data_IF_115193995149
#
_entry.id   IF_115193995149
#
_cell.length_a   1.000
_cell.length_b   1.000
_cell.length_c   1.000
_cell.angle_alpha   90.00
_cell.angle_beta   90.00
_cell.angle_gamma   90.00
#
_symmetry.space_group_name_H-M   'P 1'
#
loop_
_entity.id
_entity.type
_entity.pdbx_description
1 polymer ?
#
# COMPACT_ATOMS: atom_id res chain seq x y z
N UNK A 1 39.62 0.68 11.91
CA UNK A 1 38.23 0.68 12.55
C UNK A 1 37.14 1.45 11.54
N UNK A 2 36.62 1.07 10.43
CA UNK A 2 35.83 1.98 9.25
C UNK A 2 34.75 2.50 10.41
N UNK A 3 33.73 3.18 10.72
CA UNK A 3 32.80 3.23 11.47
C UNK A 3 31.45 2.87 9.86
N UNK A 4 31.00 2.12 10.44
CA UNK A 4 30.31 1.25 9.23
C UNK A 4 28.89 2.60 9.55
N UNK A 5 28.95 3.56 7.93
CA UNK A 5 27.67 4.63 8.03
C UNK A 5 26.77 3.89 8.16
N UNK A 6 25.71 3.92 9.45
CA UNK A 6 24.55 3.77 9.59
C UNK A 6 23.80 4.39 8.72
N UNK A 7 23.12 3.85 7.51
CA UNK A 7 22.28 4.67 6.03
C UNK A 7 21.57 5.57 6.79
N UNK A 8 21.21 6.71 6.71
CA UNK A 8 20.36 7.68 7.60
C UNK A 8 18.68 7.49 6.51
N UNK A 9 18.25 7.07 7.37
CA UNK A 9 16.29 6.91 7.11
C UNK A 9 16.10 7.82 5.86
N UNK A 10 15.63 6.98 4.68
CA UNK A 10 15.11 7.78 3.54
C UNK A 10 14.04 9.15 4.06
N UNK A 11 14.49 9.89 2.94
CA UNK A 11 13.81 11.76 3.55
C UNK A 11 12.02 11.03 3.49
N UNK A 12 11.29 11.23 4.54
CA UNK A 12 9.93 11.29 4.34
C UNK A 12 9.85 10.66 5.22
N UNK A 13 10.35 9.26 5.63
CA UNK A 13 9.99 7.43 5.71
C UNK A 13 8.97 7.52 7.27
N UNK A 14 9.25 8.46 7.99
CA UNK A 14 7.71 8.43 8.81
C UNK A 14 6.71 8.74 8.79
N UNK A 15 6.43 10.04 8.24
CA UNK A 15 5.69 10.73 7.27
C UNK A 15 4.69 9.55 6.43
N UNK A 16 5.52 9.74 5.24
CA UNK A 16 4.75 8.03 4.34
C UNK A 16 4.37 7.03 5.05
N UNK A 17 4.69 6.26 5.91
CA UNK A 17 4.62 5.07 6.96
C UNK A 17 3.08 5.79 7.86
N UNK A 18 3.26 6.84 8.38
CA UNK A 18 1.50 7.31 8.45
C UNK A 18 0.87 7.35 7.53
N UNK A 19 1.12 8.16 6.59
CA UNK A 19 0.27 8.16 5.20
C UNK A 19 -0.31 6.58 5.19
N UNK A 20 0.30 5.56 4.85
CA UNK A 20 -0.26 4.42 4.81
C UNK A 20 -0.97 3.64 5.91
N UNK A 21 -0.74 4.02 6.76
CA UNK A 21 -1.86 3.32 7.97
C UNK A 21 -2.61 4.35 7.92
N UNK A 22 -2.65 5.68 7.83
CA UNK A 22 -4.20 6.25 7.70
C UNK A 22 -5.21 6.04 6.80
N UNK A 23 -4.12 6.00 5.48
CA UNK A 23 -5.06 5.80 4.45
C UNK A 23 -5.58 4.20 4.69
N UNK A 24 -5.14 3.07 4.94
CA UNK A 24 -5.58 1.57 4.90
C UNK A 24 -6.76 1.63 6.17
N UNK A 25 -6.11 2.18 7.40
CA UNK A 25 -7.21 2.04 8.32
C UNK A 25 -8.75 3.41 7.56
N UNK A 26 -8.86 4.15 7.18
CA UNK A 26 -9.55 4.42 6.32
C UNK A 26 -10.23 3.54 5.26
N UNK A 27 -9.95 2.80 4.47
CA UNK A 27 -9.69 2.20 3.65
C UNK A 27 -10.84 0.73 3.74
N UNK A 28 -9.77 0.52 5.18
CA UNK A 28 -10.51 -0.92 6.41
C UNK A 28 -12.03 -0.35 6.37
N UNK A 29 -12.13 0.45 7.02
CA UNK A 29 -13.22 1.32 7.72
C UNK A 29 -14.33 1.47 6.41
N UNK A 30 -14.31 1.96 5.32
CA UNK A 30 -15.33 1.86 4.59
C UNK A 30 -15.95 0.33 3.79
N UNK A 31 -14.83 -0.54 3.32
CA UNK A 31 -14.82 -1.74 2.94
C UNK A 31 -15.61 -2.44 4.55
N UNK A 32 -15.40 -2.61 5.31
CA UNK A 32 -16.17 -2.84 6.87
C UNK A 32 -17.64 -2.13 6.67
N UNK A 33 -17.61 -1.10 6.72
CA UNK A 33 -18.51 -0.90 6.64
C UNK A 33 -20.01 -1.15 5.58
N UNK A 34 -19.37 -1.22 4.54
CA UNK A 34 -19.69 -1.39 3.26
C UNK A 34 -20.33 -3.08 2.98
N UNK A 35 -19.62 -4.05 4.02
CA UNK A 35 -20.16 -5.44 3.90
C UNK A 35 -21.40 -5.35 5.17
N UNK A 36 -21.94 -4.60 5.90
CA UNK A 36 -22.53 -4.56 6.31
C UNK A 36 -24.12 -3.84 5.58
N UNK A 37 -23.94 -3.22 4.56
CA UNK A 37 -24.92 -2.91 3.77
C UNK A 37 -25.15 -3.82 2.64
N UNK A 38 -24.71 -5.16 2.68
CA UNK A 38 -24.53 -5.93 1.39
C UNK A 38 -26.17 -7.06 1.57
N UNK A 39 -26.99 -7.25 2.53
CA UNK A 39 -28.02 -7.88 2.88
C UNK A 39 -29.07 -7.04 1.62
N UNK A 40 -28.62 -6.68 0.67
CA UNK A 40 -29.54 -6.35 -0.97
C UNK A 40 -29.42 -7.46 -1.69
N UNK A 41 -30.25 -8.31 -2.14
CA UNK A 41 -30.18 -9.27 -3.22
C UNK A 41 -29.25 -8.66 -4.71
N UNK A 42 -28.48 -9.36 -5.12
CA UNK A 42 -27.93 -9.01 -6.46
C UNK A 42 -26.46 -8.40 -6.45
N UNK A 43 -25.84 -8.25 -4.87
CA UNK A 43 -24.43 -7.92 -4.63
C UNK A 43 -23.18 -8.75 -4.75
N UNK A 44 -23.84 -9.03 -5.06
CA UNK A 44 -22.57 -10.96 -4.99
C UNK A 44 -21.01 -10.36 -6.06
N UNK A 45 -21.70 -9.33 -6.87
CA UNK A 45 -20.33 -8.84 -7.05
C UNK A 45 -19.36 -7.82 -7.17
N UNK A 46 -20.62 -7.34 -6.36
CA UNK A 46 -19.49 -6.09 -5.20
C UNK A 46 -18.71 -6.63 -4.12
N UNK A 47 -19.29 -7.93 -3.56
CA UNK A 47 -18.68 -8.81 -2.14
C UNK A 47 -17.10 -9.17 -2.71
N UNK A 48 -16.88 -9.33 -4.11
CA UNK A 48 -15.72 -10.17 -3.91
C UNK A 48 -14.83 -8.87 -4.36
N UNK A 49 -15.22 -7.41 -4.73
CA UNK A 49 -14.13 -6.16 -4.72
C UNK A 49 -14.15 -5.58 -3.71
N UNK A 50 -14.60 -6.19 -2.90
CA UNK A 50 -15.08 -5.55 -1.41
C UNK A 50 -13.76 -6.54 -0.75
N UNK A 51 -14.02 -7.88 -1.10
CA UNK A 51 -13.07 -8.67 -0.25
C UNK A 51 -11.54 -8.41 -0.69
N UNK A 52 -11.27 -8.23 -2.02
CA UNK A 52 -9.96 -8.10 -2.01
C UNK A 52 -9.95 -6.63 -1.97
N UNK A 53 -10.33 -5.55 -1.60
CA UNK A 53 -10.13 -4.24 -0.77
C UNK A 53 -9.52 -4.69 1.03
N UNK A 54 -9.97 -5.70 1.57
CA UNK A 54 -9.95 -5.68 2.86
C UNK A 54 -8.55 -6.55 2.79
N UNK A 55 -8.59 -7.12 1.92
CA UNK A 55 -7.06 -8.46 1.70
C UNK A 55 -5.83 -7.66 1.44
N UNK A 56 -5.89 -6.16 0.52
CA UNK A 56 -4.93 -5.21 0.28
C UNK A 56 -4.68 -4.34 1.13
N UNK A 57 -5.50 -4.07 2.05
CA UNK A 57 -5.63 -3.36 3.21
C UNK A 57 -4.62 -3.60 4.28
N UNK A 58 -5.56 -4.97 4.73
CA UNK A 58 -4.54 -5.39 5.83
C UNK A 58 -3.13 -6.34 5.29
N UNK A 59 -2.85 -6.47 3.95
CA UNK A 59 -1.61 -6.85 3.60
C UNK A 59 -0.66 -5.97 3.91
N UNK A 60 -1.26 -4.95 3.17
CA UNK A 60 -0.51 -3.36 3.13
C UNK A 60 -0.06 -3.25 4.68
N UNK A 61 -0.96 -3.47 5.54
CA UNK A 61 -0.87 -3.03 7.02
C UNK A 61 0.50 -3.87 7.83
N UNK A 62 0.31 -5.15 7.35
CA UNK A 62 1.38 -5.86 8.09
C UNK A 62 2.56 -6.08 7.56
N UNK A 63 2.54 -5.99 5.85
CA UNK A 63 3.75 -5.52 5.37
C UNK A 63 4.51 -4.06 5.80
N UNK A 64 3.86 -3.04 5.72
CA UNK A 64 4.19 -1.66 6.54
C UNK A 64 4.88 -1.90 7.59
N UNK A 65 3.71 -2.65 8.80
CA UNK A 65 4.53 -3.09 10.24
C UNK A 65 5.90 -3.77 10.09
N UNK A 66 5.91 -4.83 9.16
CA UNK A 66 7.37 -5.69 9.28
C UNK A 66 8.57 -4.37 8.31
N UNK A 67 7.89 -3.48 7.59
CA UNK A 67 9.40 -2.85 6.69
C UNK A 67 9.48 -1.54 8.50
N UNK A 68 7.95 -0.84 8.90
CA UNK A 68 8.80 0.36 9.85
C UNK A 68 9.22 -0.95 11.42
N UNK A 69 9.09 -1.44 11.66
CA UNK A 69 9.68 -2.33 13.14
C UNK A 69 10.42 -3.15 12.91
N UNK A 70 10.08 -4.22 12.53
CA UNK A 70 11.14 -5.50 11.70
C UNK A 70 12.10 -5.17 11.01
N UNK A 71 11.78 -4.10 9.91
CA UNK A 71 13.22 -3.43 9.29
C UNK A 71 13.76 -4.82 8.00
N UNK A 72 13.10 -5.21 7.38
CA UNK A 72 12.67 -6.76 6.67
C UNK A 72 12.80 -5.94 5.14
N UNK A 73 13.56 -6.75 4.62
CA UNK A 73 14.30 -6.69 3.13
C UNK A 73 13.08 -7.20 2.30
N UNK A 74 12.62 -8.62 3.06
CA UNK A 74 11.53 -9.38 2.61
C UNK A 74 9.95 -8.64 1.96
N UNK A 75 9.55 -8.42 3.62
CA UNK A 75 8.70 -7.50 3.82
C UNK A 75 8.65 -6.23 3.11
N UNK A 76 9.84 -5.44 2.64
CA UNK A 76 9.75 -4.50 1.44
C UNK A 76 9.27 -4.68 0.35
N UNK A 77 9.88 -6.06 -0.45
CA UNK A 77 9.81 -6.58 -1.38
C UNK A 77 7.71 -7.30 -1.99
N UNK A 78 7.78 -7.68 -0.25
CA UNK A 78 5.91 -7.48 -0.68
C UNK A 78 5.05 -6.44 -0.47
N UNK A 79 5.26 -5.29 0.35
CA UNK A 79 4.95 -4.22 0.75
C UNK A 79 4.88 -3.31 -1.19
N UNK A 80 6.14 -3.61 -1.90
CA UNK A 80 6.11 -3.07 -3.12
C UNK A 80 4.93 -3.83 -4.05
N UNK A 81 4.92 -5.02 -3.90
CA UNK A 81 4.06 -5.62 -4.73
C UNK A 81 2.89 -5.63 -4.35
N UNK A 82 2.23 -5.41 -2.87
CA UNK A 82 0.54 -5.28 -2.63
C UNK A 82 0.37 -3.63 -3.13
N UNK A 83 1.42 -2.76 -3.14
CA UNK A 83 1.05 -1.23 -3.36
C UNK A 83 0.51 -1.45 -4.82
N UNK A 84 1.41 -1.83 -6.12
CA UNK A 84 0.96 -2.06 -6.87
C UNK A 84 -0.01 -3.06 -7.68
N UNK A 85 -0.11 -3.57 -6.85
CA UNK A 85 -1.66 -4.91 -7.09
C UNK A 85 -3.12 -3.89 -6.88
N UNK A 86 -2.36 -2.81 -5.77
CA UNK A 86 -3.69 -2.10 -5.11
C UNK A 86 -3.99 -0.50 -6.85
N UNK A 87 -2.51 0.04 -7.18
CA UNK A 87 -3.06 0.96 -8.06
C UNK A 87 -3.15 -0.51 -9.57
N UNK A 88 -3.01 -1.12 -9.92
CA UNK A 88 -3.60 -1.86 -11.00
C UNK A 88 -5.38 -2.50 -10.60
N UNK A 89 -5.40 -2.33 -9.64
CA UNK A 89 -6.97 -2.59 -9.05
C UNK A 89 -7.57 -1.18 -9.14
N UNK A 90 -7.43 -0.41 -8.72
CA UNK A 90 -7.75 0.78 -9.21
C UNK A 90 -7.81 1.53 -10.91
N UNK A 91 -6.61 1.00 -11.33
CA UNK A 91 -6.69 0.88 -13.02
C UNK A 91 -7.90 0.47 -13.38
N UNK A 92 -8.30 -0.72 -13.52
CA UNK A 92 -9.40 -1.66 -13.39
C UNK A 92 -10.58 -0.88 -13.56
N UNK A 93 -10.50 -0.51 -12.16
CA UNK A 93 -12.50 0.01 -11.49
C UNK A 93 -12.26 1.26 -12.55
N UNK A 94 -10.95 2.00 -13.34
CA UNK A 94 -11.32 3.29 -13.97
C UNK A 94 -11.63 2.89 -15.08
N UNK A 95 -11.00 1.74 -15.56
CA UNK A 95 -11.19 1.62 -17.26
C UNK A 95 -13.31 0.58 -17.41
N UNK A 96 -13.54 -0.04 -16.36
CA UNK A 96 -14.94 -0.14 -16.10
C UNK A 96 -15.87 1.30 -16.13
N UNK A 97 -15.23 1.92 -15.37
CA UNK A 97 -16.41 2.62 -14.80
C UNK A 97 -16.28 3.98 -16.27
N UNK A 98 -15.23 3.97 -17.09
CA UNK A 98 -14.73 4.72 -18.11
C UNK A 98 -15.87 4.16 -19.21
N UNK A 99 -16.21 2.58 -19.24
CA UNK A 99 -16.95 1.76 -20.29
C UNK A 99 -18.33 1.95 -19.83
N UNK A 100 -18.22 2.48 -18.72
CA UNK A 100 -19.97 2.78 -18.26
C UNK A 100 -20.43 4.72 -18.97
N UNK A 101 -19.49 5.11 -19.15
CA UNK A 101 -20.15 6.34 -19.99
C UNK A 101 -20.17 7.63 -18.54
N UNK A 102 -21.39 8.62 -18.87
CA UNK A 102 -21.41 9.18 -18.37
C UNK A 102 -21.88 9.16 -17.07
N UNK A 103 -22.58 7.80 -17.01
CA UNK A 103 -23.25 7.52 -15.80
C UNK A 103 -22.16 6.96 -14.52
N UNK A 104 -20.86 7.14 -15.23
CA UNK A 104 -19.92 6.75 -14.49
C UNK A 104 -18.85 8.07 -14.11
N UNK A 105 -19.36 9.04 -14.40
CA UNK A 105 -18.07 10.12 -14.70
C UNK A 105 -17.54 10.61 -12.96
N UNK A 106 -18.28 10.96 -11.98
CA UNK A 106 -18.24 11.45 -10.92
C UNK A 106 -17.25 10.36 -10.28
N UNK A 107 -17.53 8.76 -10.57
CA UNK A 107 -17.08 7.93 -9.93
C UNK A 107 -15.60 7.92 -10.73
N UNK A 108 -15.48 7.75 -11.71
CA UNK A 108 -14.17 7.89 -12.71
C UNK A 108 -13.38 8.94 -11.96
N UNK A 109 -14.32 10.15 -11.98
CA UNK A 109 -12.87 11.22 -11.71
C UNK A 109 -12.55 11.43 -9.95
N UNK A 110 -13.37 10.42 -9.08
CA UNK A 110 -12.86 10.31 -8.19
C UNK A 110 -11.90 9.06 -8.11
N UNK A 111 -12.09 8.03 -8.68
CA UNK A 111 -10.83 7.09 -8.90
C UNK A 111 -10.01 7.12 -9.69
N UNK A 112 -9.53 8.03 -10.89
CA UNK A 112 -8.31 8.70 -11.38
C UNK A 112 -7.63 9.39 -9.94
N UNK A 113 -8.21 10.59 -9.61
CA UNK A 113 -7.51 10.98 -8.32
C UNK A 113 -6.94 10.34 -7.41
N UNK A 114 -7.54 9.12 -6.87
CA UNK A 114 -6.69 8.16 -5.88
C UNK A 114 -5.79 7.91 -6.69
N UNK A 115 -6.04 7.03 -7.47
CA UNK A 115 -4.87 6.99 -8.07
C UNK A 115 -3.66 7.70 -8.60
N UNK A 116 -4.07 8.91 -8.43
CA UNK A 116 -2.38 9.78 -9.35
C UNK A 116 -2.54 10.56 -8.00
N UNK A 117 -2.91 10.91 -7.27
CA UNK A 117 -2.40 11.44 -6.35
C UNK A 117 -1.96 10.77 -4.78
N UNK A 118 -2.27 9.56 -5.07
CA UNK A 118 -2.10 8.88 -3.32
C UNK A 118 -1.66 7.36 -4.04
N UNK A 119 -2.11 6.49 -4.45
CA UNK A 119 -1.57 5.06 -4.98
C UNK A 119 -0.21 5.08 -6.11
N UNK A 120 -0.23 6.03 -7.05
CA UNK A 120 0.88 5.84 -7.65
C UNK A 120 2.25 6.58 -7.08
N UNK A 121 1.97 7.79 -6.15
CA UNK A 121 3.24 8.16 -5.87
C UNK A 121 3.72 7.73 -4.26
N UNK A 122 2.58 6.56 -3.30
CA UNK A 122 2.92 6.00 -2.35
C UNK A 122 3.33 4.72 -3.26
N UNK A 123 3.24 3.91 -4.03
CA UNK A 123 4.19 3.05 -4.77
C UNK A 123 5.55 2.76 -5.43
N UNK A 124 5.08 4.55 -5.84
CA UNK A 124 6.54 5.12 -6.31
C UNK A 124 7.85 5.27 -5.33
N UNK A 125 7.46 5.89 -4.31
CA UNK A 125 7.92 6.43 -2.69
C UNK A 125 8.59 4.83 -2.47
N UNK A 126 7.94 3.53 -2.00
CA UNK A 126 8.36 2.74 -1.27
C UNK A 126 9.16 2.06 -2.59
N UNK A 127 9.18 2.16 -3.81
CA UNK A 127 10.25 0.98 -5.13
C UNK A 127 11.10 2.07 -5.05
N UNK A 128 11.08 3.02 -4.01
CA UNK A 128 12.44 3.63 -4.22
C UNK A 128 13.96 2.87 -4.18
N UNK A 129 14.80 2.65 -4.49
CA UNK A 129 16.68 1.52 -4.29
C UNK A 129 16.91 2.42 -2.67
N UNK A 130 16.74 3.63 -2.27
CA UNK A 130 17.43 4.17 -1.18
C UNK A 130 16.55 3.81 -0.07
N UNK A 131 15.34 2.78 0.38
CA UNK A 131 14.58 1.83 1.12
C UNK A 131 15.29 0.72 1.50
N UNK A 132 15.75 0.05 0.26
CA UNK A 132 16.58 -0.97 0.16
C UNK A 132 18.00 -1.11 0.61
N UNK A 133 18.77 0.06 0.52
CA UNK A 133 20.27 0.70 1.29
C UNK A 133 20.06 0.37 2.76
N UNK A 134 18.88 1.76 3.61
CA UNK A 134 18.46 1.54 4.57
C UNK A 134 18.13 0.58 5.10
N UNK A 135 17.37 -0.56 4.77
CA UNK A 135 17.51 -1.70 5.19
C UNK A 135 18.36 -2.94 5.65
N UNK A 136 18.70 -2.87 4.33
CA UNK A 136 20.37 -3.70 4.01
C UNK A 136 21.69 -2.75 4.93
N UNK A 137 21.57 -1.69 5.40
CA UNK A 137 23.00 -1.14 6.02
C UNK A 137 22.44 -1.46 7.42
N UNK A 138 21.21 -1.86 8.04
CA UNK A 138 21.00 -2.73 9.33
C UNK A 138 21.22 -3.53 9.57
N UNK A 139 20.74 -4.80 8.32
CA UNK A 139 20.99 -6.36 8.62
C UNK A 139 22.81 -6.41 8.22
N UNK A 140 23.59 -5.71 7.95
CA UNK A 140 24.91 -5.96 8.20
C UNK A 140 25.31 -5.49 9.61
N UNK A 141 24.94 -4.66 9.92
CA UNK A 141 25.50 -4.18 11.12
C UNK A 141 24.96 -5.09 12.89
N UNK A 142 23.96 -6.05 12.43
CA UNK A 142 23.49 -7.35 13.40
C UNK A 142 24.12 -8.29 13.34
N UNK A 143 25.05 -8.62 12.10
CA UNK A 143 25.97 -9.80 11.59
C UNK A 143 27.39 -9.47 12.27
N UNK A 144 27.58 -8.52 12.68
CA UNK A 144 29.33 -8.24 13.19
C UNK A 144 29.57 -8.41 14.35
N UNK A 145 28.52 -8.92 15.46
CA UNK A 145 28.99 -9.41 16.46
C UNK A 145 28.60 -10.65 17.49
N UNK A 146 28.55 -11.35 16.22
CA UNK A 146 29.36 -13.20 16.17
C UNK A 146 30.19 -13.59 15.64
N UNK A 147 31.46 -13.56 15.59
CA UNK A 147 32.84 -14.23 15.04
C UNK A 147 33.47 -13.42 16.17
#
# INVERSE_FOLDING_TARGET
MAAESRQSKPKGFGMMTRIVYFHQAICLAFFVSGLRLSSVPGVEQLVLHRLVGIVVSLASLLAMFAVANGKSLKALDWLRVVLWIGVFKILIVQLWLLGQGEIGLPSYTRAMLINELVAIPLALYWSRPSHFHYLSSVDRGTGSTAA
#
